data_IF_078259130334
#
_entry.id   IF_078259130334
#
_cell.length_a   1.000
_cell.length_b   1.000
_cell.length_c   1.000
_cell.angle_alpha   90.00
_cell.angle_beta   90.00
_cell.angle_gamma   90.00
#
_symmetry.space_group_name_H-M   'P 1'
#
loop_
_entity.id
_entity.type
_entity.pdbx_description
1 polymer ?
#
# COMPACT_ATOMS: atom_id res chain seq x y z
N UNK A 1 7.16 -18.26 18.58
CA UNK A 1 7.22 -16.94 19.58
C UNK A 1 7.55 -16.53 17.94
N UNK A 2 8.33 -16.49 17.06
CA UNK A 2 8.10 -15.11 16.08
C UNK A 2 6.58 -15.26 15.12
N UNK A 3 6.27 -16.80 15.09
CA UNK A 3 4.55 -16.56 14.02
C UNK A 3 3.95 -16.07 14.66
N UNK A 4 3.77 -15.50 15.75
CA UNK A 4 2.48 -14.47 15.98
C UNK A 4 2.52 -13.25 16.06
N UNK A 5 3.91 -13.12 15.92
CA UNK A 5 3.75 -11.28 15.15
C UNK A 5 3.61 -11.04 13.83
N UNK A 6 4.09 -11.82 13.14
CA UNK A 6 3.58 -12.10 11.49
C UNK A 6 2.55 -11.92 11.04
N UNK A 7 1.17 -12.59 12.15
CA UNK A 7 0.15 -12.66 12.14
C UNK A 7 -1.14 -11.60 12.47
N UNK A 8 -0.03 -10.85 13.38
CA UNK A 8 -0.56 -9.50 13.45
C UNK A 8 -0.47 -8.36 12.48
N UNK A 9 0.90 -8.13 12.30
CA UNK A 9 1.34 -7.17 11.26
C UNK A 9 0.87 -6.97 9.67
N UNK A 10 0.86 -8.17 9.38
CA UNK A 10 0.14 -7.54 7.98
C UNK A 10 -1.15 -7.42 7.60
N UNK A 11 -1.21 -5.78 7.11
CA UNK A 11 -2.67 -5.25 6.61
C UNK A 11 -2.84 -4.41 7.98
N UNK A 12 -2.04 -4.26 9.31
CA UNK A 12 -2.44 -3.52 10.12
C UNK A 12 -2.45 -2.14 9.32
N UNK A 13 -3.35 -1.25 10.13
CA UNK A 13 -3.92 0.36 9.76
C UNK A 13 -4.25 0.82 10.40
N UNK A 14 -2.87 1.98 10.57
CA UNK A 14 -3.37 3.03 11.41
C UNK A 14 -4.45 4.08 11.33
N UNK A 15 -5.69 3.83 12.31
CA UNK A 15 -6.61 4.68 11.92
C UNK A 15 -6.75 6.30 11.82
N UNK A 16 -6.19 6.77 13.43
CA UNK A 16 -6.03 7.78 13.55
C UNK A 16 -4.81 8.67 12.43
N UNK A 17 -3.74 7.36 11.88
CA UNK A 17 -3.02 7.96 10.70
C UNK A 17 -3.91 8.30 9.43
N UNK A 18 -5.24 7.39 9.10
CA UNK A 18 -5.50 7.72 8.02
C UNK A 18 -6.56 8.37 8.08
N UNK A 19 -6.70 9.06 9.44
CA UNK A 19 -7.91 10.23 9.83
C UNK A 19 -6.71 11.57 9.31
N UNK A 20 -5.56 11.24 9.89
CA UNK A 20 -4.64 12.57 9.41
C UNK A 20 -4.19 12.57 8.15
N UNK A 21 -4.12 11.53 7.39
CA UNK A 21 -3.97 12.09 6.06
C UNK A 21 -4.79 12.56 5.67
N UNK A 22 -6.33 12.59 5.75
CA UNK A 22 -7.54 12.83 4.86
C UNK A 22 -7.90 14.61 5.65
N UNK A 23 -7.33 14.37 7.11
CA UNK A 23 -7.47 15.99 7.16
C UNK A 23 -6.23 16.91 6.39
N UNK A 24 -5.13 16.35 6.39
CA UNK A 24 -4.29 17.19 5.50
C UNK A 24 -5.03 17.76 3.92
N UNK A 25 -5.15 16.57 3.40
CA UNK A 25 -5.31 16.83 2.13
C UNK A 25 -6.86 18.15 1.83
N UNK A 26 -7.80 17.59 2.89
CA UNK A 26 -8.52 18.52 3.48
C UNK A 26 -8.55 20.17 3.94
N UNK A 27 -7.17 20.48 4.75
CA UNK A 27 -6.88 21.34 4.82
C UNK A 27 -5.95 22.06 3.33
N UNK A 28 -5.63 21.31 2.26
CA UNK A 28 -5.25 21.83 1.13
C UNK A 28 -6.07 22.53 0.57
N UNK A 29 -7.27 21.37 0.64
CA UNK A 29 -8.33 21.91 -0.23
C UNK A 29 -8.94 23.10 0.32
N UNK A 30 -9.21 23.15 1.44
CA UNK A 30 -9.56 24.27 2.06
C UNK A 30 -8.61 25.83 2.02
N UNK A 31 -7.26 25.82 1.74
CA UNK A 31 -6.61 26.69 2.00
C UNK A 31 -6.76 27.02 0.35
N UNK A 32 -7.17 26.55 -0.59
CA UNK A 32 -7.47 26.82 -2.03
C UNK A 32 -8.71 27.09 -2.60
N UNK A 33 -9.39 26.87 -1.53
CA UNK A 33 -11.04 27.38 -1.42
C UNK A 33 -10.76 28.35 -0.87
N UNK A 34 -10.18 29.06 -0.07
CA UNK A 34 -10.31 30.41 0.82
C UNK A 34 -10.86 30.35 1.77
N UNK A 35 -11.09 29.05 2.82
CA UNK A 35 -11.38 28.80 3.56
C UNK A 35 -10.40 28.46 5.26
N UNK A 36 -10.06 29.93 5.63
CA UNK A 36 -8.35 29.50 6.78
C UNK A 36 -9.32 29.00 7.94
N UNK A 37 -10.39 29.22 8.66
CA UNK A 37 -10.54 28.75 9.82
C UNK A 37 -11.01 26.86 10.02
N UNK A 38 -11.22 26.79 8.52
CA UNK A 38 -11.66 25.61 7.89
C UNK A 38 -10.18 24.66 8.12
N UNK A 39 -9.14 25.48 7.12
CA UNK A 39 -7.75 24.94 7.21
C UNK A 39 -7.05 24.90 8.31
N UNK A 40 -7.20 25.87 9.04
CA UNK A 40 -6.98 25.78 10.46
C UNK A 40 -7.29 24.79 11.45
N UNK A 41 -8.70 24.57 11.56
CA UNK A 41 -9.66 23.77 11.99
C UNK A 41 -8.56 21.88 11.80
N UNK A 42 -8.82 21.65 10.42
CA UNK A 42 -8.50 20.47 9.98
C UNK A 42 -6.97 20.07 10.22
N UNK A 43 -6.27 21.41 10.50
CA UNK A 43 -4.58 21.40 10.17
C UNK A 43 -4.05 20.32 11.99
N UNK A 44 -4.77 21.27 12.76
CA UNK A 44 -4.71 20.91 14.20
C UNK A 44 -5.61 19.62 14.46
N UNK A 45 -6.51 19.38 13.51
CA UNK A 45 -6.95 17.72 14.26
C UNK A 45 -6.15 16.84 13.08
N UNK A 46 -5.26 17.09 12.43
CA UNK A 46 -4.41 16.09 11.96
C UNK A 46 -2.91 16.19 12.78
N UNK A 47 -2.56 17.18 13.50
CA UNK A 47 -1.84 17.13 14.31
C UNK A 47 -2.27 16.19 15.71
N UNK A 48 -3.14 16.48 16.01
CA UNK A 48 -3.73 15.45 16.93
C UNK A 48 -3.51 13.99 16.89
N UNK A 49 -4.63 13.73 15.58
CA UNK A 49 -4.45 12.51 15.31
C UNK A 49 -3.30 12.08 15.14
N UNK A 50 -2.03 12.22 14.26
CA UNK A 50 -0.86 11.56 14.44
C UNK A 50 0.32 11.47 15.73
N UNK A 51 -0.32 12.76 16.43
CA UNK A 51 0.18 12.27 17.93
C UNK A 51 -0.59 11.29 18.40
N UNK A 52 -1.59 11.05 17.98
CA UNK A 52 -2.17 9.12 18.23
C UNK A 52 -1.59 8.51 17.82
N UNK A 53 -1.42 8.37 16.40
CA UNK A 53 -1.09 7.25 15.50
C UNK A 53 0.50 6.80 15.87
N UNK A 54 1.11 7.90 16.58
CA UNK A 54 2.73 7.78 17.16
C UNK A 54 2.66 6.94 17.98
N UNK A 55 1.47 6.48 18.31
CA UNK A 55 1.53 5.37 20.18
C UNK A 55 1.16 4.10 19.16
N UNK A 56 0.52 3.96 17.88
CA UNK A 56 0.05 2.78 17.54
C UNK A 56 0.80 1.88 17.39
N UNK A 57 0.55 0.23 17.82
CA UNK A 57 0.86 0.01 17.34
C UNK A 57 0.92 -0.90 15.60
N UNK A 58 0.53 -0.15 14.82
CA UNK A 58 0.75 -0.23 13.46
C UNK A 58 2.23 0.48 13.36
N UNK A 59 3.04 1.06 14.09
CA UNK A 59 3.94 1.69 13.69
C UNK A 59 5.38 0.52 13.69
N UNK A 60 5.57 0.68 12.65
CA UNK A 60 6.98 -0.24 12.22
C UNK A 60 7.87 0.36 11.69
N UNK A 61 9.29 -0.29 12.46
CA UNK A 61 10.71 0.39 11.90
C UNK A 61 10.89 -0.24 10.64
N UNK A 62 11.44 0.54 9.20
CA UNK A 62 11.48 0.35 7.88
C UNK A 62 12.63 1.75 7.28
N UNK A 63 13.78 0.84 6.25
CA UNK A 63 14.54 1.97 5.81
C UNK A 63 13.90 2.15 4.45
N UNK A 64 13.92 3.52 4.03
CA UNK A 64 13.17 3.80 2.72
C UNK A 64 13.60 3.29 1.77
N UNK A 65 15.22 2.30 1.99
CA UNK A 65 15.68 1.45 0.76
C UNK A 65 15.01 -0.30 0.85
N UNK A 66 14.17 -0.59 1.29
CA UNK A 66 12.81 -1.41 1.36
C UNK A 66 11.64 -1.64 0.92
N UNK A 67 11.51 0.08 0.56
CA UNK A 67 9.89 0.11 0.01
C UNK A 67 10.15 0.89 -1.53
N UNK A 68 9.14 0.85 -1.91
CA UNK A 68 8.29 1.07 -3.53
C UNK A 68 8.36 2.34 -3.28
N UNK A 69 8.33 3.26 -4.28
CA UNK A 69 8.19 4.20 -4.64
C UNK A 69 6.76 4.22 -5.50
N UNK A 70 5.62 5.28 -5.42
CA UNK A 70 4.68 5.11 -5.95
C UNK A 70 5.15 5.75 -7.43
N UNK A 71 4.02 5.09 -8.91
CA UNK A 71 4.46 4.81 -10.25
C UNK A 71 5.70 4.21 -10.45
N UNK A 72 6.76 3.56 -9.34
CA UNK A 72 7.85 2.54 -9.94
C UNK A 72 7.14 1.04 -10.25
N UNK A 73 6.30 1.05 -11.22
CA UNK A 73 6.22 -0.58 -11.81
C UNK A 73 7.72 -0.61 -12.56
N UNK A 74 8.22 -2.26 -12.16
CA UNK A 74 9.24 -3.07 -12.20
C UNK A 74 10.00 -2.77 -13.23
N UNK A 75 10.43 -1.45 -14.33
CA UNK A 75 11.32 -1.22 -15.18
C UNK A 75 12.08 -0.69 -14.29
N UNK A 76 13.41 -1.45 -14.97
CA UNK A 76 14.84 -0.90 -14.50
C UNK A 76 15.27 0.01 -15.84
N UNK A 77 14.87 1.19 -15.36
CA UNK A 77 15.31 2.83 -16.62
C UNK A 77 15.41 3.72 -15.19
N UNK A 78 17.05 3.76 -15.08
CA UNK A 78 17.49 5.17 -14.72
C UNK A 78 16.70 6.54 -14.40
N UNK A 79 16.68 6.54 -12.92
CA UNK A 79 16.93 7.78 -12.14
C UNK A 79 18.27 8.52 -12.05
N UNK A 80 19.03 9.05 -13.03
CA UNK A 80 20.29 9.24 -13.01
C UNK A 80 20.55 10.42 -12.25
N UNK A 81 19.92 10.70 -11.27
CA UNK A 81 19.56 12.32 -10.60
C UNK A 81 19.04 11.61 -9.08
N UNK A 82 18.37 10.72 -8.61
CA UNK A 82 17.89 10.50 -7.43
C UNK A 82 19.02 10.09 -6.39
N UNK A 83 18.72 10.74 -5.55
CA UNK A 83 19.57 10.36 -3.78
C UNK A 83 19.25 8.65 -4.14
N UNK A 84 20.19 8.24 -3.13
CA UNK A 84 20.00 6.73 -3.49
C UNK A 84 19.13 6.54 -2.20
N UNK A 85 17.87 5.49 -1.95
CA UNK A 85 17.44 5.50 -0.88
C UNK A 85 18.27 5.17 0.47
N UNK A 86 17.45 6.08 1.28
CA UNK A 86 18.12 5.75 2.72
C UNK A 86 18.09 4.15 3.48
N UNK A 87 19.38 3.71 3.93
CA UNK A 87 19.24 2.60 4.31
C UNK A 87 19.15 2.49 6.43
N UNK A 88 19.16 3.75 6.90
CA UNK A 88 18.40 3.93 8.04
C UNK A 88 17.14 4.10 8.17
N UNK A 89 16.64 2.42 9.52
CA UNK A 89 15.22 2.23 9.44
C UNK A 89 14.76 3.75 10.30
N UNK A 90 13.65 4.24 9.56
CA UNK A 90 12.75 5.40 10.65
C UNK A 90 11.67 4.64 10.95
N UNK A 91 10.59 5.09 11.62
CA UNK A 91 9.11 5.03 12.02
C UNK A 91 8.47 4.80 10.62
N UNK A 92 7.28 4.18 10.48
CA UNK A 92 6.42 4.09 9.27
C UNK A 92 5.33 4.01 10.03
N UNK A 93 4.44 5.08 9.55
CA UNK A 93 2.98 5.19 9.66
C UNK A 93 2.11 3.94 8.42
N UNK A 94 1.50 2.93 8.29
CA UNK A 94 0.85 2.61 7.47
C UNK A 94 -0.66 3.64 7.76
N UNK A 95 -0.79 3.97 6.83
CA UNK A 95 -2.14 4.87 6.43
C UNK A 95 -3.31 4.28 5.13
N UNK A 96 -2.93 3.78 4.54
CA UNK A 96 -3.83 2.74 3.58
C UNK A 96 -3.31 1.30 3.26
N UNK A 97 -4.41 0.31 3.11
CA UNK A 97 -3.70 -0.80 3.01
C UNK A 97 -4.48 -1.71 1.83
N UNK A 98 -4.35 -2.73 0.68
CA UNK A 98 -5.02 -3.25 -0.01
C UNK A 98 -4.28 -4.48 -0.20
N UNK A 99 -5.37 -5.13 -0.44
CA UNK A 99 -5.13 -6.63 -0.73
C UNK A 99 -4.96 -6.68 -2.52
N UNK A 100 -3.95 -7.41 -3.10
CA UNK A 100 -3.64 -7.66 -4.13
C UNK A 100 -3.70 -9.53 -4.71
N UNK A 101 -4.64 -9.81 -5.50
CA UNK A 101 -4.96 -11.39 -5.63
C UNK A 101 -4.06 -11.26 -7.51
N UNK A 102 -3.11 -12.37 -7.32
CA UNK A 102 -3.08 -12.77 -8.55
C UNK A 102 -3.07 -14.49 -8.94
N UNK A 103 -3.34 -14.59 -9.92
CA UNK A 103 -3.90 -16.12 -10.79
C UNK A 103 -3.92 -15.89 -12.03
N UNK A 104 -4.26 -17.17 -12.33
CA UNK A 104 -4.35 -17.16 -14.28
C UNK A 104 -5.56 -17.77 -14.47
N UNK A 105 -6.68 -17.25 -13.63
CA UNK A 105 -8.09 -17.54 -14.03
C UNK A 105 -8.45 -18.68 -14.78
N UNK A 106 -7.62 -20.03 -14.65
CA UNK A 106 -8.12 -21.32 -14.86
C UNK A 106 -8.57 -22.36 -13.92
N UNK A 107 -9.80 -22.74 -13.82
CA UNK A 107 -10.90 -23.42 -13.30
C UNK A 107 -9.99 -24.91 -13.01
N UNK A 108 -9.35 -25.09 -12.17
CA UNK A 108 -8.92 -26.77 -11.97
C UNK A 108 -10.31 -27.44 -10.47
N UNK A 109 -10.01 -28.73 -10.53
CA UNK A 109 -10.63 -29.00 -9.18
C UNK A 109 -9.98 -28.86 -8.26
N UNK A 110 -8.87 -28.97 -7.92
CA UNK A 110 -8.29 -28.60 -7.16
C UNK A 110 -7.93 -27.54 -6.72
N UNK A 111 -7.66 -26.53 -7.77
CA UNK A 111 -8.12 -25.07 -7.59
C UNK A 111 -9.38 -24.73 -6.73
N UNK A 112 -10.32 -25.20 -7.41
CA UNK A 112 -11.70 -24.85 -6.66
C UNK A 112 -11.94 -25.47 -5.22
N UNK A 113 -11.41 -26.56 -5.18
CA UNK A 113 -11.34 -27.16 -3.15
C UNK A 113 -10.54 -26.31 -2.81
N UNK A 114 -9.08 -26.00 -3.23
CA UNK A 114 -8.46 -25.21 -2.16
C UNK A 114 -9.22 -23.63 -1.77
N UNK A 115 -10.30 -23.32 -2.73
CA UNK A 115 -10.49 -21.76 -2.70
C UNK A 115 -12.24 -22.25 -1.54
N UNK A 116 -12.65 -23.31 -1.80
CA UNK A 116 -13.23 -23.57 -1.08
C UNK A 116 -12.86 -23.98 0.95
N UNK A 117 -12.02 -24.65 0.92
CA UNK A 117 -11.32 -24.83 2.11
C UNK A 117 -10.82 -23.45 2.80
N UNK A 118 -9.88 -22.45 1.61
CA UNK A 118 -9.84 -21.52 2.12
C UNK A 118 -10.82 -19.94 2.43
N UNK A 119 -12.31 -20.56 1.47
CA UNK A 119 -13.70 -20.02 2.33
C UNK A 119 -13.63 -20.05 3.80
N UNK A 120 -13.37 -21.70 3.83
CA UNK A 120 -14.12 -22.19 5.08
C UNK A 120 -13.28 -21.94 6.25
N UNK A 121 -11.60 -21.44 6.37
CA UNK A 121 -10.85 -20.96 7.33
C UNK A 121 -11.36 -19.28 7.41
N UNK A 122 -11.45 -18.56 6.31
CA UNK A 122 -12.12 -17.43 6.40
C UNK A 122 -13.66 -17.20 7.53
N UNK A 123 -14.17 -18.14 7.44
CA UNK A 123 -15.65 -18.28 7.96
C UNK A 123 -15.19 -18.80 9.76
N UNK A 124 -14.03 -19.10 9.79
CA UNK A 124 -13.52 -19.67 11.08
C UNK A 124 -12.55 -18.72 11.59
N UNK A 125 -12.06 -16.91 11.19
CA UNK A 125 -11.34 -16.19 11.73
C UNK A 125 -10.12 -16.91 11.83
N UNK A 126 -9.76 -18.18 11.08
CA UNK A 126 -8.34 -18.58 10.34
C UNK A 126 -7.52 -18.23 8.62
N UNK A 127 -7.58 -17.45 9.34
CA UNK A 127 -7.04 -15.58 8.39
C UNK A 127 -5.46 -16.62 7.22
N UNK A 128 -4.51 -16.93 8.95
CA UNK A 128 -3.53 -17.79 8.10
C UNK A 128 -3.85 -18.61 7.30
N UNK A 129 -4.78 -19.85 7.99
CA UNK A 129 -4.52 -21.20 7.34
C UNK A 129 -5.49 -20.85 5.76
N UNK A 130 -6.34 -19.63 5.64
CA UNK A 130 -6.72 -19.22 4.36
C UNK A 130 -5.72 -18.92 3.03
N UNK A 131 -4.87 -17.78 4.13
CA UNK A 131 -3.76 -17.48 2.48
C UNK A 131 -2.93 -18.71 2.32
N UNK A 132 -2.80 -19.43 2.83
CA UNK A 132 -1.71 -20.75 3.13
C UNK A 132 -2.33 -21.61 1.60
N UNK A 133 -3.64 -21.89 1.93
CA UNK A 133 -4.63 -22.78 0.81
C UNK A 133 -4.66 -22.06 -0.26
N UNK A 134 -4.78 -20.33 -0.51
CA UNK A 134 -4.70 -19.38 -1.38
C UNK A 134 -3.34 -19.71 -2.67
N UNK A 135 -2.51 -19.81 -1.63
CA UNK A 135 -0.54 -20.07 -2.55
C UNK A 135 -0.83 -21.09 -3.03
N UNK A 136 -1.38 -22.56 -2.16
CA UNK A 136 -1.15 -23.69 -2.82
C UNK A 136 -2.34 -23.59 -4.17
N UNK A 137 -3.35 -22.67 -4.12
CA UNK A 137 -4.22 -22.75 -5.34
C UNK A 137 -3.38 -21.74 -6.39
N UNK A 138 -2.13 -21.49 -6.45
CA UNK A 138 -1.55 -20.93 -7.23
C UNK A 138 -1.83 -19.65 -7.38
N UNK A 139 -2.33 -18.86 -6.09
CA UNK A 139 -3.42 -18.16 -6.01
C UNK A 139 -1.97 -17.05 -5.04
N UNK A 140 -1.47 -15.97 -6.12
CA UNK A 140 -0.49 -14.84 -5.21
C UNK A 140 -1.01 -13.66 -4.41
N UNK A 141 -1.41 -14.04 -3.32
CA UNK A 141 -1.62 -13.00 -2.63
C UNK A 141 -0.45 -11.70 -1.91
N UNK A 142 -0.69 -10.47 -1.71
CA UNK A 142 0.11 -9.43 -1.57
C UNK A 142 -0.68 -8.16 -0.75
N UNK A 143 0.13 -8.34 0.13
CA UNK A 143 -0.43 -6.92 1.23
C UNK A 143 0.47 -5.59 0.50
N UNK A 144 -0.47 -4.70 0.04
CA UNK A 144 0.23 -3.31 -0.69
C UNK A 144 -0.04 -2.08 0.76
N UNK A 145 0.89 -1.43 1.11
CA UNK A 145 0.35 -0.53 2.21
C UNK A 145 1.29 0.53 1.76
N UNK A 146 0.08 1.70 1.39
CA UNK A 146 0.77 3.35 1.62
C UNK A 146 1.31 4.02 3.39
N UNK A 147 2.65 4.30 3.48
CA UNK A 147 3.57 4.35 4.71
C UNK A 147 3.83 5.63 4.60
N UNK A 148 3.96 6.00 5.68
CA UNK A 148 4.17 7.57 5.96
C UNK A 148 5.72 7.52 6.38
N UNK A 149 6.51 8.37 6.20
CA UNK A 149 8.04 8.31 7.12
C UNK A 149 7.04 9.19 8.42
N UNK A 150 6.86 9.19 9.66
CA UNK A 150 5.98 9.22 11.04
C UNK A 150 6.63 10.65 11.64
N UNK A 151 8.07 10.86 11.67
CA UNK A 151 8.66 11.95 12.53
C UNK A 151 9.07 13.23 11.46
N UNK A 152 8.87 12.82 10.35
CA UNK A 152 9.01 13.99 8.80
C UNK A 152 7.43 14.11 8.48
N UNK A 153 6.56 13.13 9.13
CA UNK A 153 5.17 14.24 8.28
C UNK A 153 5.01 14.70 9.61
N UNK A 154 5.27 14.12 11.09
CA UNK A 154 4.62 15.36 12.13
C UNK A 154 5.15 16.69 12.22
N UNK A 155 6.42 16.39 11.90
CA UNK A 155 7.21 18.06 11.42
C UNK A 155 6.63 18.96 10.72
N UNK A 156 6.36 18.19 9.49
CA UNK A 156 5.46 19.05 7.98
C UNK A 156 4.19 19.35 8.83
N UNK A 157 3.51 18.72 9.04
CA UNK A 157 1.92 19.03 9.67
C UNK A 157 2.13 20.06 10.71
N UNK A 158 3.34 20.16 11.85
CA UNK A 158 3.30 21.34 12.81
C UNK A 158 3.87 22.48 12.39
N UNK A 159 5.00 22.09 11.10
CA UNK A 159 5.29 23.66 10.35
C UNK A 159 4.24 24.19 9.53
N UNK A 160 3.44 23.53 8.71
CA UNK A 160 2.32 23.82 8.03
C UNK A 160 1.46 24.73 9.27
N UNK A 161 0.62 24.06 10.17
CA UNK A 161 -0.14 24.70 11.14
C UNK A 161 0.36 25.84 11.52
N UNK A 162 1.73 26.43 11.83
CA UNK A 162 2.32 27.36 12.04
C UNK A 162 2.02 28.28 11.39
N UNK A 163 2.50 27.88 10.07
CA UNK A 163 2.49 28.59 8.93
C UNK A 163 0.86 29.32 8.34
N UNK A 164 0.26 28.03 8.77
CA UNK A 164 -1.63 28.46 8.43
C UNK A 164 -1.72 29.57 9.37
N UNK A 165 -1.05 29.66 11.13
CA UNK A 165 -1.50 30.81 12.21
C UNK A 165 -1.02 32.03 11.68
N UNK A 166 -0.09 32.42 10.96
CA UNK A 166 0.78 33.45 10.67
C UNK A 166 0.03 33.98 9.35
N UNK A 167 -0.75 33.30 8.67
CA UNK A 167 -1.53 33.48 7.18
C UNK A 167 -0.68 32.87 5.97
N UNK A 168 0.14 32.37 6.20
CA UNK A 168 1.03 31.32 5.10
C UNK A 168 0.71 30.46 4.34
N UNK A 169 -0.63 30.68 3.90
CA UNK A 169 -1.41 29.57 3.18
C UNK A 169 -0.94 28.55 2.04
N UNK A 170 0.35 29.66 1.42
CA UNK A 170 0.96 28.90 0.00
C UNK A 170 2.18 27.89 0.64
N UNK A 171 2.80 28.88 1.50
CA UNK A 171 4.06 27.91 1.97
C UNK A 171 3.41 26.77 3.03
N UNK A 172 2.74 26.91 3.61
CA UNK A 172 1.87 25.84 4.85
C UNK A 172 1.22 24.47 3.87
N UNK A 173 0.87 24.88 2.35
CA UNK A 173 0.58 23.76 1.19
C UNK A 173 1.47 22.85 0.67
N UNK A 174 2.82 23.63 0.55
CA UNK A 174 3.81 23.52 0.10
C UNK A 174 4.82 22.50 1.08
N UNK A 175 4.81 22.53 2.95
CA UNK A 175 4.93 21.02 3.67
C UNK A 175 3.52 20.01 3.71
N UNK A 176 2.35 20.63 3.41
CA UNK A 176 1.72 19.40 3.54
C UNK A 176 1.68 18.49 1.88
N UNK A 177 1.68 19.28 0.79
CA UNK A 177 2.23 18.42 -0.37
C UNK A 177 3.45 17.13 -0.14
N UNK A 178 4.77 18.06 0.84
CA UNK A 178 5.54 17.14 0.72
C UNK A 178 5.47 16.03 1.95
N UNK A 179 4.91 16.29 3.14
CA UNK A 179 4.26 15.64 3.75
C UNK A 179 3.74 14.09 3.02
N UNK A 180 2.55 14.38 2.18
CA UNK A 180 1.97 13.36 1.04
C UNK A 180 2.88 12.40 0.13
N UNK A 181 3.87 13.49 -0.09
CA UNK A 181 4.90 12.71 -1.19
C UNK A 181 5.68 11.99 -1.36
N UNK A 182 5.62 12.14 0.18
CA UNK A 182 6.60 11.22 1.07
C UNK A 182 6.06 9.44 1.33
N UNK A 183 4.94 9.49 0.65
CA UNK A 183 3.77 8.44 1.32
C UNK A 183 5.16 7.20 -0.27
N UNK A 184 5.21 6.06 0.54
CA UNK A 184 5.76 4.80 -0.12
C UNK A 184 5.38 3.99 0.45
N UNK A 185 4.82 2.48 -0.81
CA UNK A 185 4.80 1.29 -0.47
C UNK A 185 5.43 0.10 0.00
N UNK A 186 4.63 -0.39 1.19
CA UNK A 186 5.04 -1.39 1.52
C UNK A 186 4.39 -2.60 1.24
N UNK A 187 5.47 -3.54 0.92
CA UNK A 187 4.55 -4.67 -0.19
C UNK A 187 5.12 -6.11 0.11
N UNK A 188 4.28 -6.87 0.58
CA UNK A 188 4.36 -7.59 1.29
C UNK A 188 3.88 -9.18 0.79
N UNK A 189 4.43 -10.27 0.88
CA UNK A 189 3.80 -11.74 0.78
C UNK A 189 2.33 -12.08 1.69
N UNK A 190 1.77 -12.76 1.96
CA UNK A 190 1.25 -13.64 3.08
C UNK A 190 1.96 -13.85 4.27
N UNK A 191 3.03 -14.16 4.49
CA UNK A 191 4.20 -14.50 5.37
C UNK A 191 4.69 -13.00 5.85
N UNK A 192 4.31 -11.85 5.77
CA UNK A 192 4.96 -10.60 5.82
C UNK A 192 6.28 -10.43 5.48
N UNK A 193 7.14 -11.21 4.83
CA UNK A 193 7.87 -10.84 3.05
C UNK A 193 8.10 -9.96 2.64
N UNK A 194 9.06 -9.65 1.70
CA UNK A 194 9.16 -8.90 0.97
C UNK A 194 8.46 -9.52 -0.61
N UNK A 195 7.79 -9.58 -1.25
CA UNK A 195 7.26 -9.98 -1.84
C UNK A 195 7.91 -10.31 -3.45
N UNK A 196 7.73 -11.60 -3.80
CA UNK A 196 9.01 -12.22 -4.58
C UNK A 196 8.25 -12.38 -5.52
N UNK A 197 7.92 -11.72 -7.09
CA UNK A 197 7.14 -12.07 -7.94
C UNK A 197 7.81 -13.53 -8.61
N UNK A 198 6.99 -15.05 -8.19
CA UNK A 198 7.22 -16.15 -9.04
C UNK A 198 7.58 -15.89 -10.28
N UNK A 199 8.06 -16.61 -10.62
CA UNK A 199 8.54 -16.68 -12.54
C UNK A 199 7.42 -16.87 -13.04
N UNK A 200 6.69 -16.67 -13.77
CA UNK A 200 5.84 -17.03 -14.96
C UNK A 200 6.27 -18.55 -15.53
N UNK A 201 5.87 -19.25 -15.27
CA UNK A 201 6.06 -20.51 -16.52
C UNK A 201 5.82 -20.07 -17.88
N UNK A 202 6.36 -20.02 -18.49
CA UNK A 202 6.14 -19.91 -19.77
C UNK A 202 5.40 -20.82 -20.44
N UNK A 203 4.30 -20.65 -21.03
CA UNK A 203 3.10 -21.66 -21.66
C UNK A 203 4.41 -22.26 -22.19
N UNK A 204 4.19 -23.29 -22.77
CA UNK A 204 4.84 -24.02 -23.43
C UNK A 204 4.75 -23.87 -25.15
N UNK A 205 4.93 -22.63 -25.65
CA UNK A 205 4.43 -22.04 -26.93
C UNK A 205 4.66 -23.63 -28.10
N UNK A 206 4.06 -24.77 -27.95
CA UNK A 206 3.86 -25.45 -28.86
C UNK A 206 1.88 -26.52 -29.14
N UNK A 207 1.36 -25.41 -29.52
CA UNK A 207 0.03 -25.92 -30.15
C UNK A 207 -0.37 -25.31 -31.33
N UNK A 208 0.23 -26.30 -32.76
CA UNK A 208 -0.11 -25.54 -33.99
C UNK A 208 -1.09 -25.08 -34.04
N UNK A 209 -1.91 -23.83 -34.20
CA UNK A 209 -2.86 -23.39 -35.25
C UNK A 209 -3.69 -24.18 -36.09
N UNK A 210 -4.48 -25.05 -35.79
CA UNK A 210 -5.19 -25.98 -36.81
C UNK A 210 -5.87 -24.64 -37.58
N UNK A 211 -5.39 -24.45 -38.92
CA UNK A 211 -6.19 -23.85 -39.66
C UNK A 211 -7.47 -24.35 -40.19
N UNK A 212 -8.72 -23.71 -39.87
CA UNK A 212 -10.31 -24.30 -40.26
C UNK A 212 -10.19 -23.64 -41.20
N UNK A 213 -10.09 -24.53 -42.66
CA UNK A 213 -10.29 -24.06 -43.79
C UNK A 213 -11.87 -23.78 -44.14
N UNK A 214 -12.42 -22.53 -44.57
CA UNK A 214 -13.36 -22.47 -44.71
C UNK A 214 -13.82 -22.94 -46.32
N UNK A 215 -14.43 -23.78 -46.15
CA UNK A 215 -15.19 -24.57 -47.68
C UNK A 215 -16.14 -23.47 -48.25
N UNK A 216 -15.99 -22.37 -48.92
CA UNK A 216 -17.31 -21.89 -49.21
C UNK A 216 -18.16 -23.24 -50.35
N UNK A 217 -19.71 -22.97 -50.25
CA UNK A 217 -20.33 -23.66 -50.90
C UNK A 217 -21.29 -23.04 -51.38
N UNK A 218 -21.44 -22.80 -52.51
CA UNK A 218 -22.47 -21.87 -53.15
C UNK A 218 -23.87 -22.13 -52.84
N UNK A 219 -24.92 -21.85 -53.08
CA UNK A 219 -25.91 -21.92 -53.86
C UNK A 219 -26.44 -20.13 -53.84
#
# INVERSE_FOLDING_TARGET
MLDKKIDQDVGRLSKDGAKALSDIQATRLAIFNAQPDQAKTLIHQAKVALAKAAKDDAVFMKPESELTAPGKATTPEKVAHAKAPSTTPVARLPVDSQLTLAEDFKATPEKMAAISDANQSLKTADRKGALEKLAVADVDVQFVSAVLPLEQTMADVTKAASLIDEGKYFEANAFLKDATDHAMLNIVDVYGQPYKAKAQKTADAKAPLNAQKATTSAN
#
